data_IF_319841613837
#
_entry.id   IF_319841613837
#
_cell.length_a   1.000
_cell.length_b   1.000
_cell.length_c   1.000
_cell.angle_alpha   90.00
_cell.angle_beta   90.00
_cell.angle_gamma   90.00
#
_symmetry.space_group_name_H-M   'P 1'
#
loop_
_entity.id
_entity.type
_entity.pdbx_description
1 polymer ?
#
# COMPACT_ATOMS: atom_id res chain seq x y z
N UNK A 1 -16.70 6.07 40.44
CA UNK A 1 -15.11 6.15 39.40
C UNK A 1 -15.47 5.50 38.15
N UNK A 2 -15.60 4.45 38.13
CA UNK A 2 -15.08 3.72 36.58
C UNK A 2 -16.44 3.83 35.19
N UNK A 3 -17.19 4.51 35.93
CA UNK A 3 -18.20 4.37 35.01
C UNK A 3 -18.46 5.99 34.41
N UNK A 4 -17.39 7.02 35.16
CA UNK A 4 -17.28 8.45 34.92
C UNK A 4 -15.66 8.33 34.20
N UNK A 5 -14.76 7.63 34.82
CA UNK A 5 -13.84 7.11 33.90
C UNK A 5 -13.50 6.67 32.25
N UNK A 6 -15.13 5.62 32.12
CA UNK A 6 -15.05 4.99 30.82
C UNK A 6 -15.58 6.71 29.93
N UNK A 7 -16.89 7.22 30.52
CA UNK A 7 -17.16 8.31 30.14
C UNK A 7 -16.41 9.39 29.06
N UNK A 8 -15.16 9.75 30.18
CA UNK A 8 -13.85 10.58 29.82
C UNK A 8 -13.47 9.91 28.55
N UNK A 9 -12.86 8.54 28.71
CA UNK A 9 -12.20 7.60 28.12
C UNK A 9 -12.81 7.95 26.24
N UNK A 10 -14.18 7.99 26.84
CA UNK A 10 -14.88 7.91 25.42
C UNK A 10 -15.22 8.91 24.95
N UNK A 11 -15.23 10.19 25.26
CA UNK A 11 -14.97 11.44 25.03
C UNK A 11 -13.78 12.19 24.40
N UNK A 12 -12.37 11.78 25.07
CA UNK A 12 -11.24 11.96 24.80
C UNK A 12 -11.06 11.00 23.02
N UNK A 13 -11.39 9.73 23.31
CA UNK A 13 -11.33 8.80 22.01
C UNK A 13 -12.55 10.09 20.50
N UNK A 14 -13.58 10.49 20.68
CA UNK A 14 -14.36 11.17 19.94
C UNK A 14 -13.40 12.55 19.99
N UNK A 15 -12.98 12.98 20.37
CA UNK A 15 -12.04 14.30 19.88
C UNK A 15 -11.09 13.96 19.65
N UNK A 16 -10.20 13.40 19.63
CA UNK A 16 -8.99 12.85 19.24
C UNK A 16 -9.58 12.29 17.28
N UNK A 17 -10.55 11.35 16.97
CA UNK A 17 -11.18 11.02 15.88
C UNK A 17 -11.49 12.28 15.14
N UNK A 18 -12.16 13.29 15.57
CA UNK A 18 -12.71 14.67 15.20
C UNK A 18 -11.74 15.27 14.80
N UNK A 19 -10.19 15.76 15.52
CA UNK A 19 -9.41 16.65 15.39
C UNK A 19 -8.39 16.16 14.19
N UNK A 20 -8.26 14.32 13.85
CA UNK A 20 -7.41 14.02 12.76
C UNK A 20 -8.30 14.27 11.37
N UNK A 21 -9.61 13.57 11.72
CA UNK A 21 -10.99 14.09 10.19
C UNK A 21 -10.45 15.23 10.32
N UNK A 22 -10.57 15.99 10.70
CA UNK A 22 -10.73 17.72 10.07
C UNK A 22 -9.41 18.10 9.52
N UNK A 23 -8.36 17.56 10.12
CA UNK A 23 -6.99 17.72 9.01
C UNK A 23 -6.82 17.17 7.85
N UNK A 24 -7.61 15.73 8.05
CA UNK A 24 -7.97 14.88 6.34
C UNK A 24 -8.62 15.32 5.25
N UNK A 25 -9.65 16.03 6.01
CA UNK A 25 -10.45 16.52 5.44
C UNK A 25 -10.80 18.37 4.23
N UNK A 26 -9.40 18.88 5.29
CA UNK A 26 -9.08 20.27 5.08
C UNK A 26 -10.02 20.97 6.19
N UNK A 27 -11.04 20.74 6.42
CA UNK A 27 -12.10 21.28 7.93
C UNK A 27 -11.01 22.29 8.73
N UNK A 28 -9.95 21.70 9.12
CA UNK A 28 -8.74 22.11 10.40
C UNK A 28 -8.41 23.62 10.00
N UNK A 29 -8.08 23.74 8.25
CA UNK A 29 -7.94 24.85 7.95
C UNK A 29 -8.59 26.13 7.63
N UNK A 30 -9.89 25.05 7.09
CA UNK A 30 -10.83 26.60 6.86
C UNK A 30 -10.96 26.13 5.02
N UNK A 31 -10.21 25.14 4.92
CA UNK A 31 -10.52 25.47 3.18
C UNK A 31 -11.41 25.30 2.67
N UNK A 32 -11.94 26.47 1.89
CA UNK A 32 -13.06 26.00 0.69
C UNK A 32 -13.19 26.00 -0.42
N UNK A 33 -11.88 26.35 -1.27
CA UNK A 33 -11.85 26.37 -2.64
C UNK A 33 -10.85 24.87 -3.14
N UNK A 34 -11.41 24.07 -4.18
CA UNK A 34 -9.93 23.23 -4.78
C UNK A 34 -8.56 23.46 -4.48
N UNK A 35 -8.40 24.82 -4.86
CA UNK A 35 -7.36 25.34 -5.06
C UNK A 35 -7.12 25.33 -3.86
N UNK A 36 -7.23 25.75 -2.52
CA UNK A 36 -6.92 25.85 -1.09
C UNK A 36 -6.46 24.64 -0.72
N UNK A 37 -7.27 23.52 -0.94
CA UNK A 37 -6.74 22.19 -1.07
C UNK A 37 -5.70 21.44 -1.53
N UNK A 38 -5.83 22.04 -2.71
CA UNK A 38 -4.54 21.61 -3.53
C UNK A 38 -2.96 22.13 -2.78
N UNK A 39 -2.99 23.73 -2.55
CA UNK A 39 -2.09 24.40 -1.61
C UNK A 39 -1.45 23.36 -0.51
N UNK A 40 -2.54 23.27 0.15
CA UNK A 40 -2.34 22.54 1.24
C UNK A 40 -1.70 21.18 1.40
N UNK A 41 -1.98 20.34 0.45
CA UNK A 41 -1.32 19.18 0.08
C UNK A 41 -0.23 18.94 -0.73
N UNK A 42 -0.01 20.26 -2.10
CA UNK A 42 1.06 20.70 -2.33
C UNK A 42 2.65 20.42 -1.63
N UNK A 43 2.50 21.54 -0.62
CA UNK A 43 3.54 22.18 -0.37
C UNK A 43 4.47 20.62 0.65
N UNK A 44 3.84 20.27 1.03
CA UNK A 44 4.49 18.89 2.51
C UNK A 44 5.00 17.46 1.58
N UNK A 45 4.39 18.14 0.10
CA UNK A 45 4.88 17.15 -1.05
C UNK A 45 6.10 17.35 -1.92
N UNK A 46 6.11 18.94 -1.81
CA UNK A 46 6.91 19.70 -3.14
C UNK A 46 8.54 18.48 -3.15
N UNK A 47 8.90 18.39 -2.16
CA UNK A 47 10.16 17.39 -2.21
C UNK A 47 9.95 16.32 -3.03
N UNK A 48 8.90 15.50 -3.98
CA UNK A 48 8.77 14.44 -4.19
C UNK A 48 8.95 14.83 -5.96
N UNK A 49 8.96 16.69 -6.19
CA UNK A 49 9.17 17.19 -7.38
C UNK A 49 10.24 16.94 -7.60
N UNK A 50 11.53 17.08 -6.87
CA UNK A 50 12.62 17.55 -6.91
C UNK A 50 13.33 15.58 -7.12
N UNK A 51 12.76 15.22 -6.31
CA UNK A 51 13.26 13.29 -6.11
C UNK A 51 13.05 12.51 -7.45
N UNK A 52 11.53 12.98 -8.21
CA UNK A 52 10.97 11.98 -8.84
C UNK A 52 10.49 13.07 -10.56
N UNK A 53 10.57 14.39 -10.16
CA UNK A 53 9.96 15.03 -11.50
C UNK A 53 8.62 14.56 -11.44
N UNK A 54 8.04 14.49 -10.59
CA UNK A 54 6.34 14.03 -10.52
C UNK A 54 5.56 15.76 -10.52
N UNK A 55 4.97 15.71 -11.14
CA UNK A 55 3.80 16.84 -11.33
C UNK A 55 2.53 16.08 -11.37
N UNK A 56 1.28 16.11 -10.35
CA UNK A 56 0.33 15.38 -9.93
C UNK A 56 -0.62 15.58 -8.64
N UNK A 57 -1.28 15.53 -8.44
CA UNK A 57 -2.63 15.18 -7.68
C UNK A 57 -1.98 15.42 -5.91
N UNK A 58 -1.09 15.03 -6.09
CA UNK A 58 0.00 15.16 -4.45
C UNK A 58 0.69 16.23 -4.79
N UNK A 59 1.39 16.95 -5.68
CA UNK A 59 2.68 17.64 -5.79
C UNK A 59 1.88 19.08 -6.54
N UNK A 60 0.95 19.23 -7.24
CA UNK A 60 0.33 20.28 -8.09
C UNK A 60 -0.57 21.41 -6.75
N UNK A 61 -0.94 22.33 -7.71
CA UNK A 61 -1.91 23.35 -7.00
C UNK A 61 -2.60 23.75 -8.24
N UNK A 62 -2.34 23.11 -9.77
CA UNK A 62 -3.30 23.74 -10.86
C UNK A 62 -4.50 22.18 -10.69
N UNK A 63 -5.45 22.94 -10.86
CA UNK A 63 -7.23 22.31 -10.51
C UNK A 63 -6.99 21.27 -11.81
N UNK A 64 -6.70 21.92 -12.94
CA UNK A 64 -6.87 21.06 -15.01
C UNK A 64 -6.07 19.76 -14.39
N UNK A 65 -4.75 19.68 -14.04
CA UNK A 65 -3.78 18.73 -13.68
C UNK A 65 -3.94 17.33 -12.53
N UNK A 66 -4.54 18.25 -11.61
CA UNK A 66 -5.39 17.46 -10.58
C UNK A 66 -6.75 16.79 -10.86
N UNK A 67 -7.40 17.37 -11.82
CA UNK A 67 -8.75 16.49 -12.44
C UNK A 67 -8.57 15.38 -13.37
N UNK A 68 -7.27 15.88 -14.46
CA UNK A 68 -7.03 15.06 -15.38
C UNK A 68 -6.31 13.88 -14.57
N UNK A 69 -5.78 13.88 -13.77
CA UNK A 69 -4.89 12.85 -12.84
C UNK A 69 -5.92 11.85 -12.35
N UNK A 70 -6.96 12.46 -11.51
CA UNK A 70 -8.37 12.04 -10.62
C UNK A 70 -9.16 11.04 -11.86
N UNK A 71 -9.34 11.74 -12.76
CA UNK A 71 -10.19 11.20 -14.09
C UNK A 71 -9.33 9.69 -14.72
N UNK A 72 -7.67 9.97 -15.16
CA UNK A 72 -7.31 8.90 -15.13
C UNK A 72 -7.02 8.01 -14.40
N UNK A 73 -6.68 8.08 -12.62
CA UNK A 73 -6.71 7.08 -11.69
C UNK A 73 -8.15 6.45 -11.60
N UNK A 74 -9.58 6.91 -11.68
CA UNK A 74 -10.97 6.45 -11.62
C UNK A 74 -10.90 5.70 -12.65
N UNK A 75 -10.57 5.82 -14.45
CA UNK A 75 -10.66 4.88 -15.71
C UNK A 75 -9.93 3.87 -15.27
N UNK A 76 -8.66 3.70 -14.76
CA UNK A 76 -7.96 2.62 -14.91
C UNK A 76 -8.79 1.58 -13.65
N UNK A 77 -9.06 1.92 -12.65
CA UNK A 77 -9.89 1.66 -11.62
C UNK A 77 -11.19 0.85 -11.85
N UNK A 78 -12.18 1.98 -12.59
CA UNK A 78 -13.62 1.40 -12.88
C UNK A 78 -13.74 0.75 -14.00
N UNK A 79 -12.66 0.29 -14.92
CA UNK A 79 -12.35 -0.34 -15.98
C UNK A 79 -12.20 -1.92 -15.90
N UNK A 80 -12.04 -2.44 -14.56
CA UNK A 80 -11.84 -3.77 -14.32
C UNK A 80 -12.26 -4.34 -13.93
N UNK A 81 -13.10 -5.43 -14.86
CA UNK A 81 -14.37 -6.56 -15.03
C UNK A 81 -13.56 -7.66 -14.70
N UNK A 82 -14.29 -8.84 -14.24
CA UNK A 82 -13.85 -10.39 -14.02
C UNK A 82 -12.73 -10.85 -14.66
N UNK A 83 -12.76 -10.13 -16.40
CA UNK A 83 -11.61 -11.08 -17.07
C UNK A 83 -10.15 -10.02 -16.36
N UNK A 84 -10.44 -8.82 -16.09
CA UNK A 84 -8.67 -8.28 -16.07
C UNK A 84 -8.68 -8.11 -14.77
N UNK A 85 -9.77 -8.99 -13.41
CA UNK A 85 -9.39 -9.14 -12.65
C UNK A 85 -8.44 -10.60 -12.89
N UNK A 86 -9.00 -11.51 -12.67
CA UNK A 86 -8.50 -13.13 -13.46
C UNK A 86 -6.89 -12.48 -14.38
N UNK A 87 -6.96 -11.88 -14.98
CA UNK A 87 -5.95 -11.12 -15.92
C UNK A 87 -4.66 -10.54 -14.70
N UNK A 88 -5.01 -9.74 -13.48
CA UNK A 88 -4.16 -9.35 -12.85
C UNK A 88 -3.86 -10.54 -11.92
N UNK A 89 -4.78 -10.95 -11.48
CA UNK A 89 -4.20 -12.55 -10.50
C UNK A 89 -3.46 -13.49 -11.16
N UNK A 90 -3.23 -14.08 -12.64
CA UNK A 90 -2.51 -14.81 -13.42
C UNK A 90 -0.93 -13.81 -13.65
N UNK A 91 -1.01 -12.42 -13.91
CA UNK A 91 -0.37 -11.91 -13.99
C UNK A 91 0.93 -11.65 -12.69
N UNK A 92 0.39 -11.03 -11.45
CA UNK A 92 0.90 -11.56 -10.12
C UNK A 92 1.61 -12.83 -9.95
N UNK A 93 0.66 -14.25 -9.83
CA UNK A 93 1.38 -15.33 -9.99
C UNK A 93 2.63 -15.45 -11.11
N UNK A 94 2.46 -14.80 -12.50
CA UNK A 94 3.30 -15.15 -13.03
C UNK A 94 4.61 -14.00 -12.74
N UNK A 95 4.59 -12.96 -12.39
CA UNK A 95 5.59 -12.04 -11.51
C UNK A 95 6.53 -12.68 -10.76
N UNK A 96 5.98 -13.51 -9.75
CA UNK A 96 5.80 -14.21 -8.54
C UNK A 96 7.21 -15.61 -9.05
N UNK A 97 6.33 -16.33 -9.98
CA UNK A 97 7.14 -17.08 -10.20
C UNK A 97 8.38 -17.05 -11.08
N UNK A 98 8.28 -15.55 -12.05
CA UNK A 98 9.24 -15.47 -12.80
C UNK A 98 10.68 -14.92 -11.95
N UNK A 99 10.38 -14.38 -10.87
CA UNK A 99 11.05 -13.77 -9.52
C UNK A 99 11.99 -14.41 -8.86
N UNK A 100 10.70 -16.25 -8.63
CA UNK A 100 11.52 -16.69 -7.69
C UNK A 100 12.93 -17.61 -8.78
N UNK A 101 12.43 -18.31 -10.17
CA UNK A 101 13.47 -19.03 -11.14
C UNK A 101 14.51 -17.47 -11.03
N UNK A 102 14.77 -16.55 -11.26
CA UNK A 102 15.58 -15.30 -11.48
C UNK A 102 16.59 -15.76 -9.83
N UNK A 103 15.66 -15.74 -8.63
CA UNK A 103 16.22 -15.91 -7.95
C UNK A 103 17.25 -17.19 -7.52
N UNK A 104 16.52 -18.42 -7.77
CA UNK A 104 17.35 -19.62 -7.81
C UNK A 104 18.30 -19.80 -8.55
N UNK A 105 18.38 -18.77 -9.97
CA UNK A 105 19.40 -18.87 -10.91
C UNK A 105 20.66 -18.04 -10.59
N UNK A 106 19.99 -17.13 -9.74
CA UNK A 106 21.44 -16.16 -9.15
C UNK A 106 21.92 -16.53 -7.35
N UNK A 107 20.74 -16.78 -6.87
CA UNK A 107 21.30 -16.72 -5.43
C UNK A 107 21.38 -18.48 -4.91
N UNK A 108 21.02 -19.70 -5.64
CA UNK A 108 20.14 -21.04 -5.00
C UNK A 108 19.06 -21.05 -4.97
N UNK A 109 18.79 -22.22 -4.94
CA UNK A 109 17.90 -22.94 -4.22
C UNK A 109 16.56 -22.03 -3.24
N UNK A 110 15.52 -21.01 -3.75
CA UNK A 110 15.33 -20.14 -2.42
C UNK A 110 15.10 -20.73 -1.39
N UNK A 111 14.69 -21.95 -1.15
CA UNK A 111 13.74 -22.58 -0.28
C UNK A 111 15.44 -22.73 0.55
N UNK A 112 16.45 -22.87 0.49
CA UNK A 112 17.51 -22.94 1.01
C UNK A 112 18.63 -21.73 0.97
N UNK A 113 18.26 -21.20 -0.04
CA UNK A 113 19.11 -19.25 0.40
C UNK A 113 18.35 -18.42 0.59
N UNK A 114 16.99 -18.61 1.44
CA UNK A 114 16.05 -17.75 0.95
C UNK A 114 15.33 -16.29 0.03
N UNK A 115 14.40 -16.31 -0.28
CA UNK A 115 13.53 -15.66 -0.98
C UNK A 115 13.69 -13.98 -0.69
N UNK A 116 14.22 -12.97 -0.84
CA UNK A 116 14.08 -11.51 -0.02
C UNK A 116 12.68 -11.58 -0.34
N UNK A 117 11.72 -11.48 0.84
CA UNK A 117 10.45 -10.77 0.80
C UNK A 117 9.92 -9.60 0.15
N UNK A 118 10.54 -8.54 0.42
CA UNK A 118 10.26 -7.30 0.03
C UNK A 118 10.75 -7.22 -1.32
N UNK A 119 11.65 -7.17 -1.64
CA UNK A 119 12.24 -7.80 -3.54
C UNK A 119 11.04 -7.84 -4.07
N UNK A 120 11.26 -9.19 -3.94
CA UNK A 120 9.82 -10.02 -3.90
C UNK A 120 8.15 -9.22 -4.31
N UNK A 121 8.12 -8.83 -3.19
CA UNK A 121 6.64 -8.15 -3.18
C UNK A 121 6.74 -6.93 -4.26
N UNK A 122 7.65 -5.94 -4.11
CA UNK A 122 7.91 -4.82 -4.78
C UNK A 122 8.16 -5.45 -6.39
N UNK A 123 8.81 -6.44 -7.18
CA UNK A 123 8.76 -6.52 -8.44
C UNK A 123 7.00 -6.90 -8.82
N UNK A 124 6.00 -8.26 -8.41
CA UNK A 124 5.06 -8.28 -8.41
C UNK A 124 4.27 -7.12 -8.40
N UNK A 125 4.25 -6.40 -7.17
CA UNK A 125 3.06 -5.24 -7.11
C UNK A 125 3.33 -3.95 -8.53
N UNK A 126 4.84 -4.01 -8.76
CA UNK A 126 5.23 -3.22 -9.97
C UNK A 126 4.39 -3.46 -10.92
N UNK A 127 4.79 -4.91 -11.21
CA UNK A 127 4.50 -5.53 -12.38
C UNK A 127 2.78 -5.76 -12.61
N UNK A 128 2.09 -5.89 -11.91
CA UNK A 128 0.64 -5.58 -11.39
C UNK A 128 0.13 -3.99 -12.12
N UNK A 129 1.02 -3.35 -11.15
CA UNK A 129 0.20 -1.93 -11.22
C UNK A 129 0.45 -1.28 -12.53
N UNK A 130 1.54 -1.38 -13.35
CA UNK A 130 1.71 -1.54 -14.77
C UNK A 130 1.13 -2.52 -15.73
N UNK A 131 0.16 -3.36 -15.46
CA UNK A 131 -0.88 -4.38 -16.39
C UNK A 131 -2.33 -3.35 -15.77
N UNK A 132 -2.05 -2.79 -14.53
CA UNK A 132 -3.54 -1.71 -14.58
C UNK A 132 -3.45 -0.83 -15.22
N UNK A 133 -2.06 0.16 -14.85
CA UNK A 133 -1.98 1.42 -15.55
C UNK A 133 -1.70 1.43 -17.37
N UNK A 134 -0.81 0.66 -17.66
CA UNK A 134 -0.45 0.45 -18.73
C UNK A 134 -0.24 -0.79 -20.16
N UNK A 135 -1.35 -1.63 -19.75
CA UNK A 135 -1.75 -2.53 -20.34
C UNK A 135 -1.53 -2.33 -22.19
N UNK A 136 -1.96 -1.63 -22.52
CA UNK A 136 -1.44 -1.39 -24.53
C UNK A 136 0.47 -1.07 -24.30
N UNK A 137 0.62 -0.42 -23.14
CA UNK A 137 2.62 -0.04 -23.44
C UNK A 137 3.05 -0.84 -21.99
N UNK A 138 3.47 -2.27 -22.91
CA UNK A 138 3.70 -3.02 -21.65
C UNK A 138 5.03 -3.75 -22.44
N UNK A 139 5.94 -3.80 -21.67
CA UNK A 139 6.82 -4.97 -22.24
C UNK A 139 7.19 -5.86 -21.61
N UNK A 140 7.56 -6.84 -21.95
CA UNK A 140 7.97 -8.10 -21.26
C UNK A 140 8.86 -7.79 -19.82
N UNK A 141 8.12 -8.46 -18.77
CA UNK A 141 8.59 -8.68 -17.58
C UNK A 141 10.59 -8.88 -17.57
N UNK A 142 11.52 -7.86 -16.93
CA UNK A 142 12.74 -8.02 -16.35
C UNK A 142 12.64 -8.18 -15.23
N UNK A 143 12.68 -9.13 -14.72
CA UNK A 143 12.58 -8.95 -13.22
C UNK A 143 14.25 -7.93 -12.56
N UNK A 144 15.57 -7.88 -13.42
CA UNK A 144 16.52 -6.89 -13.08
C UNK A 144 15.73 -5.23 -13.59
N UNK A 145 15.23 -5.23 -14.20
CA UNK A 145 14.68 -4.07 -14.52
C UNK A 145 13.57 -3.54 -13.31
N UNK A 146 12.69 -4.41 -12.99
CA UNK A 146 11.60 -4.50 -11.62
C UNK A 146 12.76 -3.88 -10.63
N UNK A 147 13.52 -4.80 -9.92
CA UNK A 147 14.39 -5.07 -9.20
C UNK A 147 15.11 -3.44 -9.15
N UNK A 148 15.44 -2.65 -10.13
CA UNK A 148 16.34 -1.42 -10.41
C UNK A 148 15.31 -0.29 -10.29
N UNK A 149 13.76 -0.58 -10.79
CA UNK A 149 12.88 0.64 -10.73
C UNK A 149 12.66 0.58 -9.25
N UNK A 150 12.45 -0.93 -8.62
CA UNK A 150 11.69 -0.59 -6.99
C UNK A 150 12.68 -0.05 -6.27
N UNK A 151 13.71 -0.58 -6.25
CA UNK A 151 14.90 0.25 -5.41
C UNK A 151 15.67 1.10 -5.69
N UNK A 152 15.59 1.91 -6.93
CA UNK A 152 15.42 2.87 -7.24
C UNK A 152 14.24 4.18 -6.88
N UNK A 153 12.93 3.80 -6.55
CA UNK A 153 12.53 4.50 -5.82
C UNK A 153 12.70 4.20 -4.69
N UNK A 154 12.84 3.06 -3.69
CA UNK A 154 13.04 3.27 -2.86
C UNK A 154 13.91 4.23 -1.80
N UNK A 155 15.46 4.16 -2.56
CA UNK A 155 16.42 4.96 -2.55
C UNK A 155 16.32 6.62 -2.97
N UNK A 156 15.69 6.67 -3.80
CA UNK A 156 15.61 8.34 -3.83
C UNK A 156 14.35 8.90 -3.13
N UNK A 157 13.04 7.79 -2.74
CA UNK A 157 11.71 8.05 -1.71
C UNK A 157 13.04 8.80 0.01
N UNK A 158 14.00 7.77 0.47
CA UNK A 158 14.83 7.98 1.47
C UNK A 158 15.11 9.16 1.39
N UNK A 159 16.10 9.06 0.62
CA UNK A 159 16.79 10.69 0.15
C UNK A 159 16.34 11.81 0.28
N UNK A 160 15.12 11.24 -0.27
CA UNK A 160 14.21 12.86 -0.58
C UNK A 160 13.93 13.42 1.21
N UNK A 161 14.03 12.34 2.12
CA UNK A 161 13.43 12.98 3.37
C UNK A 161 14.66 13.57 4.07
N UNK A 162 15.84 13.34 3.97
CA UNK A 162 16.58 13.24 4.80
C UNK A 162 18.12 14.77 4.10
N UNK A 163 16.93 14.74 2.88
CA UNK A 163 17.88 15.97 2.01
C UNK A 163 16.84 17.13 1.40
N UNK A 164 16.33 17.13 2.60
CA UNK A 164 14.93 18.41 2.29
C UNK A 164 15.98 19.67 1.97
N UNK A 165 15.48 20.30 0.86
CA UNK A 165 16.25 21.61 0.24
C UNK A 165 17.71 22.19 0.10
N UNK A 166 19.04 20.73 0.16
CA UNK A 166 19.92 20.22 -0.71
C UNK A 166 19.67 19.96 -1.91
N UNK A 167 20.66 21.03 -2.80
CA UNK A 167 21.21 20.44 -4.47
C UNK A 167 20.98 18.86 -4.59
N UNK A 168 20.36 18.27 -5.67
CA UNK A 168 20.94 16.85 -6.15
C UNK A 168 21.82 16.86 -6.23
N UNK A 169 22.44 15.37 -5.93
CA UNK A 169 23.63 15.02 -5.00
C UNK A 169 24.11 14.14 -6.78
N UNK A 170 25.28 13.79 -7.53
CA UNK A 170 25.59 13.04 -8.65
C UNK A 170 25.19 11.56 -8.45
N UNK A 171 24.81 10.77 -7.12
CA UNK A 171 24.13 9.86 -7.31
C UNK A 171 22.83 9.59 -7.27
N UNK A 172 21.79 10.84 -6.72
CA UNK A 172 20.68 10.94 -6.75
C UNK A 172 20.33 11.24 -8.38
N UNK A 173 21.35 11.64 -9.29
CA UNK A 173 20.93 11.87 -10.26
C UNK A 173 21.33 10.56 -11.29
N UNK A 174 22.24 9.54 -10.89
CA UNK A 174 22.49 8.24 -11.47
C UNK A 174 21.23 7.82 -11.54
N UNK A 175 20.88 7.71 -10.28
CA UNK A 175 19.68 6.67 -9.81
C UNK A 175 18.89 6.93 -10.56
N UNK A 176 18.15 8.22 -10.58
CA UNK A 176 17.13 8.90 -11.49
C UNK A 176 17.11 8.43 -12.90
N UNK A 177 18.32 8.65 -13.17
CA UNK A 177 18.42 8.00 -14.85
C UNK A 177 18.24 6.41 -14.87
N UNK A 178 18.42 5.60 -13.94
CA UNK A 178 18.66 4.31 -14.26
C UNK A 178 17.38 3.80 -14.00
N UNK A 179 16.49 4.69 -13.09
CA UNK A 179 14.84 4.31 -12.98
C UNK A 179 14.13 4.82 -14.32
N UNK A 180 14.46 5.79 -15.00
CA UNK A 180 14.18 6.07 -15.78
C UNK A 180 13.94 5.43 -16.94
N UNK A 181 15.17 4.90 -16.97
CA UNK A 181 15.41 3.88 -17.91
C UNK A 181 15.47 2.38 -17.89
N UNK A 182 15.27 1.81 -16.99
CA UNK A 182 14.96 1.00 -16.75
C UNK A 182 13.42 0.64 -16.29
N UNK A 183 12.37 1.72 -15.99
CA UNK A 183 11.17 1.72 -16.29
C UNK A 183 10.80 1.90 -17.73
N UNK A 184 11.54 2.59 -18.59
CA UNK A 184 11.23 2.65 -19.85
C UNK A 184 11.34 1.59 -20.54
N UNK A 185 12.09 0.54 -20.30
CA UNK A 185 12.12 -1.11 -20.75
C UNK A 185 11.23 -1.94 -20.38
N UNK A 186 10.66 -1.68 -19.20
CA UNK A 186 9.21 -1.97 -18.56
C UNK A 186 8.00 -1.68 -19.47
N UNK A 187 7.70 -0.65 -20.12
CA UNK A 187 6.83 0.37 -20.55
C UNK A 187 7.19 0.02 -21.99
N UNK A 188 7.54 -0.57 -22.84
CA UNK A 188 8.33 -1.07 -24.01
C UNK A 188 8.26 0.70 -24.82
N UNK A 189 8.89 1.88 -24.28
CA UNK A 189 8.53 2.91 -25.04
C UNK A 189 9.80 3.36 -25.31
N UNK A 190 10.45 3.99 -25.91
CA UNK A 190 11.76 4.79 -26.80
C UNK A 190 12.42 5.42 -25.46
N UNK A 191 11.45 6.53 -25.11
CA UNK A 191 12.36 7.57 -23.99
C UNK A 191 10.79 8.04 -23.82
N UNK A 192 10.88 8.31 -22.10
CA UNK A 192 9.85 9.27 -21.13
C UNK A 192 10.62 10.27 -21.43
N UNK A 193 9.41 11.00 -22.66
CA UNK A 193 9.89 12.22 -22.84
C UNK A 193 8.79 13.22 -22.74
N UNK A 194 8.86 14.33 -21.52
CA UNK A 194 7.78 15.47 -21.33
C UNK A 194 7.40 15.70 -20.10
N UNK A 195 7.36 16.76 -19.47
CA UNK A 195 6.80 16.83 -17.88
C UNK A 195 5.53 16.66 -17.75
N UNK A 196 4.78 16.22 -18.39
CA UNK A 196 3.74 16.27 -18.58
C UNK A 196 2.94 14.47 -18.85
N UNK A 197 3.88 13.58 -19.08
CA UNK A 197 3.90 12.30 -19.17
C UNK A 197 4.51 11.39 -18.50
N UNK A 198 5.01 12.18 -17.33
CA UNK A 198 5.89 11.46 -16.54
C UNK A 198 5.25 10.02 -16.21
N UNK A 199 5.36 8.83 -16.10
CA UNK A 199 4.68 7.21 -15.88
C UNK A 199 4.86 7.40 -14.01
N UNK A 200 5.47 7.92 -13.30
CA UNK A 200 5.56 8.19 -11.89
C UNK A 200 4.56 8.71 -11.57
N UNK A 201 4.01 9.93 -12.49
CA UNK A 201 2.74 10.45 -11.53
C UNK A 201 1.59 9.88 -11.45
N UNK A 202 1.27 8.20 -12.19
CA UNK A 202 0.15 7.40 -12.03
C UNK A 202 0.60 5.95 -11.21
N UNK A 203 1.81 5.78 -11.64
CA UNK A 203 3.00 4.62 -11.01
C UNK A 203 2.93 4.65 -9.20
N UNK A 204 3.89 5.63 -9.13
CA UNK A 204 3.93 6.05 -7.87
C UNK A 204 2.72 5.92 -6.53
N UNK A 205 2.09 6.61 -6.58
CA UNK A 205 0.91 6.48 -5.95
C UNK A 205 -0.06 5.17 -5.64
N UNK A 206 0.22 4.44 -7.18
CA UNK A 206 -0.69 3.34 -7.15
C UNK A 206 0.63 2.39 -6.11
N UNK A 207 1.73 1.89 -6.45
CA UNK A 207 2.87 0.87 -6.29
C UNK A 207 3.27 1.21 -4.93
N UNK A 208 3.62 2.41 -4.49
CA UNK A 208 4.02 2.82 -3.72
C UNK A 208 3.27 2.20 -1.94
N UNK A 209 2.13 2.07 -2.72
CA UNK A 209 0.72 2.31 -1.55
C UNK A 209 0.76 1.01 -1.23
N UNK A 210 0.41 -0.20 -2.17
CA UNK A 210 0.17 -1.41 -2.05
C UNK A 210 1.35 -2.37 -1.93
N UNK A 211 2.38 -2.22 -2.63
CA UNK A 211 3.35 -3.58 -2.27
C UNK A 211 3.75 -3.41 -0.54
N UNK A 212 3.84 -2.50 0.07
CA UNK A 212 3.96 -2.11 1.75
C UNK A 212 2.40 -2.92 2.48
N UNK A 213 1.37 -2.58 2.19
CA UNK A 213 0.39 -3.09 2.94
C UNK A 213 0.28 -5.14 2.53
N UNK A 214 0.84 -5.25 1.41
CA UNK A 214 0.70 -6.87 0.68
C UNK A 214 1.92 -7.47 1.74
N UNK A 215 3.22 -7.06 1.67
CA UNK A 215 4.14 -7.21 2.60
C UNK A 215 3.66 -7.80 4.23
N UNK A 216 3.42 -6.88 4.54
CA UNK A 216 2.69 -6.62 5.96
C UNK A 216 1.64 -7.50 6.25
N UNK A 217 0.85 -7.43 5.72
CA UNK A 217 -0.19 -7.86 5.73
C UNK A 217 0.24 -10.27 5.62
N UNK A 218 1.00 -10.11 4.46
CA UNK A 218 1.18 -11.99 3.92
C UNK A 218 2.40 -12.05 5.16
N UNK A 219 3.12 -11.37 5.76
CA UNK A 219 3.93 -11.83 6.76
C UNK A 219 2.99 -12.03 7.85
N UNK A 220 2.49 -11.07 8.75
CA UNK A 220 1.15 -11.14 9.34
C UNK A 220 0.84 -12.40 9.45
N UNK A 221 -0.32 -12.18 8.29
CA UNK A 221 -1.22 -13.02 8.62
C UNK A 221 -0.91 -14.65 7.72
N UNK A 222 0.33 -14.96 6.96
CA UNK A 222 1.07 -16.36 6.64
C UNK A 222 1.94 -16.83 7.21
N UNK A 223 2.78 -15.96 8.19
CA UNK A 223 4.16 -16.47 9.10
C UNK A 223 3.98 -15.92 10.55
N UNK A 224 3.56 -14.78 11.02
CA UNK A 224 2.98 -14.66 12.47
C UNK A 224 2.00 -14.95 13.28
N UNK A 225 0.86 -14.90 12.53
CA UNK A 225 -0.44 -15.24 12.96
C UNK A 225 -0.47 -16.74 13.65
N UNK A 226 -0.85 -17.46 14.10
CA UNK A 226 -1.42 -19.02 14.98
C UNK A 226 -2.89 -18.82 15.03
N UNK A 227 -3.52 -19.93 15.09
CA UNK A 227 -4.62 -20.61 14.86
C UNK A 227 -6.22 -21.05 14.55
N UNK A 228 -6.82 -21.32 14.94
CA UNK A 228 -7.99 -22.14 13.77
C UNK A 228 -8.96 -21.29 12.80
N UNK A 229 -9.06 -20.11 13.66
CA UNK A 229 -10.49 -18.83 13.45
C UNK A 229 -9.43 -18.03 11.88
N UNK A 230 -7.92 -17.49 11.90
CA UNK A 230 -7.14 -17.26 10.80
C UNK A 230 -6.83 -18.26 9.82
N UNK A 231 -7.02 -19.91 9.91
CA UNK A 231 -6.88 -20.64 9.33
C UNK A 231 -7.75 -21.20 8.14
N UNK A 232 -8.79 -21.44 8.81
CA UNK A 232 -10.58 -20.58 8.20
C UNK A 232 -10.18 -19.83 7.23
N UNK A 233 -10.06 -18.72 7.56
CA UNK A 233 -10.06 -17.50 6.79
C UNK A 233 -9.13 -17.82 5.54
N UNK A 234 -7.75 -17.91 5.61
CA UNK A 234 -7.11 -17.87 4.38
C UNK A 234 -7.62 -18.76 4.18
N UNK A 235 -7.86 -19.97 3.90
CA UNK A 235 -8.12 -21.28 3.24
C UNK A 235 -9.65 -20.63 2.38
N UNK A 236 -10.79 -20.77 3.23
CA UNK A 236 -12.17 -19.76 2.72
C UNK A 236 -11.20 -18.65 1.42
N UNK A 237 -10.55 -17.77 1.36
CA UNK A 237 -10.14 -16.36 0.62
C UNK A 237 -9.44 -17.51 -0.55
N UNK A 238 -8.75 -18.52 -0.36
CA UNK A 238 -8.20 -18.64 -1.26
C UNK A 238 -8.73 -19.83 -2.17
N UNK A 239 -9.89 -20.25 -1.61
CA UNK A 239 -10.60 -20.82 -2.68
C UNK A 239 -11.73 -20.24 -3.47
N UNK A 240 -11.97 -18.40 -2.61
CA UNK A 240 -12.68 -17.35 -2.48
C UNK A 240 -12.32 -16.62 -4.31
N UNK A 241 -10.81 -15.94 -3.92
CA UNK A 241 -10.07 -15.30 -4.83
C UNK A 241 -10.09 -15.76 -6.13
N UNK A 242 -9.90 -17.05 -6.73
CA UNK A 242 -9.91 -17.57 -7.96
C UNK A 242 -10.93 -17.37 -8.79
N UNK A 243 -12.15 -17.57 -7.89
CA UNK A 243 -13.14 -18.02 -8.67
C UNK A 243 -14.34 -16.84 -8.44
N UNK A 244 -13.80 -16.17 -7.95
CA UNK A 244 -14.98 -15.05 -7.63
C UNK A 244 -14.57 -13.65 -7.93
N UNK A 245 -13.54 -13.31 -7.98
CA UNK A 245 -13.15 -11.54 -8.03
C UNK A 245 -14.18 -10.99 -8.95
N UNK A 246 -14.42 -10.14 -8.88
CA UNK A 246 -15.99 -9.47 -9.65
C UNK A 246 -17.00 -10.41 -10.38
N UNK A 247 -17.34 -11.29 -9.75
CA UNK A 247 -18.13 -11.93 -9.71
C UNK A 247 -19.56 -11.81 -8.63
N UNK A 248 -20.96 -12.15 -8.68
CA UNK A 248 -21.96 -11.45 -7.53
C UNK A 248 -21.29 -11.23 -6.62
N UNK A 249 -22.18 -10.07 -5.65
CA UNK A 249 -22.10 -9.48 -4.85
C UNK A 249 -21.71 -10.18 -2.99
N UNK A 250 -22.40 -11.40 -3.37
CA UNK A 250 -22.90 -12.42 -2.00
C UNK A 250 -21.31 -13.10 -1.50
N UNK A 251 -20.58 -13.28 -2.10
CA UNK A 251 -19.33 -13.62 -1.80
C UNK A 251 -18.47 -12.77 -1.75
N UNK A 252 -18.16 -11.53 -2.34
CA UNK A 252 -17.43 -10.24 -1.87
C UNK A 252 -17.32 -10.18 -0.50
N UNK A 253 -18.05 -10.24 0.46
CA UNK A 253 -18.14 -9.83 1.81
C UNK A 253 -17.04 -10.22 2.49
N UNK A 254 -16.57 -11.48 2.46
CA UNK A 254 -15.13 -12.29 3.33
C UNK A 254 -14.10 -11.61 2.64
N UNK A 255 -13.62 -11.32 0.88
CA UNK A 255 -12.40 -10.31 0.40
C UNK A 255 -12.48 -9.06 0.64
N UNK A 256 -13.63 -8.27 0.96
CA UNK A 256 -13.52 -7.01 1.47
C UNK A 256 -12.92 -6.38 2.64
N UNK A 257 -14.09 -7.63 3.47
CA UNK A 257 -13.43 -7.90 4.97
C UNK A 257 -12.20 -7.72 5.39
N UNK A 258 -11.84 -8.70 4.51
CA UNK A 258 -9.94 -9.18 4.88
C UNK A 258 -9.28 -8.10 3.99
N UNK A 259 -9.51 -7.21 3.58
CA UNK A 259 -8.61 -6.27 2.91
C UNK A 259 -9.31 -5.27 3.63
N UNK A 260 -9.95 -4.70 4.38
CA UNK A 260 -10.14 -3.89 5.28
C UNK A 260 -9.25 -4.01 6.43
N UNK A 261 -9.37 -5.13 6.89
CA UNK A 261 -8.67 -5.37 7.94
C UNK A 261 -7.10 -5.04 7.99
N UNK A 262 -6.63 -5.59 6.63
CA UNK A 262 -5.27 -5.19 6.08
C UNK A 262 -4.82 -3.81 5.81
N UNK A 263 -5.88 -3.15 5.85
CA UNK A 263 -5.81 -1.56 5.60
C UNK A 263 -5.97 -1.03 6.52
N UNK A 264 -6.44 -1.25 7.74
CA UNK A 264 -6.95 -1.22 9.30
C UNK A 264 -5.55 -1.23 10.42
N UNK A 265 -5.19 -2.27 9.96
CA UNK A 265 -3.61 -2.63 10.81
C UNK A 265 -2.86 -2.22 10.47
N UNK A 266 -2.26 -2.41 9.32
CA UNK A 266 -1.21 -1.60 8.09
C UNK A 266 -1.87 -0.81 7.18
N UNK A 267 -2.19 0.38 7.18
CA UNK A 267 -2.64 1.57 6.70
C UNK A 267 -1.24 2.02 5.68
N UNK A 268 -1.44 2.19 4.27
CA UNK A 268 -0.63 2.10 3.20
C UNK A 268 -0.06 4.31 4.01
N UNK A 269 -1.31 4.63 4.29
CA UNK A 269 -0.88 6.29 4.71
C UNK A 269 -1.22 6.11 6.02
N UNK A 270 0.04 5.98 6.83
CA UNK A 270 0.11 6.40 8.46
C UNK A 270 -0.24 7.47 8.81
N UNK A 271 0.12 8.24 7.84
CA UNK A 271 -0.29 10.08 8.12
C UNK A 271 -0.95 10.89 7.06
N UNK A 272 -1.77 11.48 7.28
CA UNK A 272 -2.28 12.85 6.20
C UNK A 272 -1.59 13.89 6.59
N UNK A 273 -0.45 14.29 5.73
CA UNK A 273 -0.40 15.58 5.63
C UNK A 273 -0.64 16.93 5.01
N UNK A 274 -1.20 18.17 5.66
CA UNK A 274 -1.45 19.21 5.34
C UNK A 274 -0.61 19.92 5.56
N UNK A 275 -0.24 21.42 5.22
CA UNK A 275 0.74 22.36 5.39
C UNK A 275 0.75 23.70 4.63
N UNK A 276 0.68 24.97 4.85
CA UNK A 276 0.34 25.65 4.00
C UNK A 276 2.23 26.26 3.06
N UNK A 277 3.09 25.58 4.23
CA UNK A 277 4.56 25.47 3.92
C UNK A 277 5.26 24.42 4.18
N UNK A 278 6.47 23.91 3.79
CA UNK A 278 7.06 23.04 4.11
C UNK A 278 7.56 22.65 5.42
N UNK A 279 7.55 23.71 6.41
CA UNK A 279 7.45 24.16 7.86
C UNK A 279 6.35 24.51 8.73
N UNK A 280 5.15 24.48 7.73
CA UNK A 280 3.28 24.43 8.92
C UNK A 280 2.68 23.46 8.28
N UNK A 281 3.14 22.33 9.04
CA UNK A 281 2.52 21.16 8.60
C UNK A 281 2.20 20.49 9.62
N UNK A 282 0.70 19.94 9.67
CA UNK A 282 -0.11 19.10 10.58
C UNK A 282 -0.70 17.29 9.88
N UNK A 283 -0.46 17.05 10.14
CA UNK A 283 -0.68 15.25 10.15
C UNK A 283 -1.84 14.71 10.99
N UNK A 284 -2.68 14.27 9.95
CA UNK A 284 -3.54 13.24 10.85
C UNK A 284 -2.96 11.72 10.89
N UNK A 285 -3.09 11.33 12.01
CA UNK A 285 -2.86 10.28 12.70
C UNK A 285 -3.73 8.79 12.12
N UNK A 286 -3.31 8.32 11.22
CA UNK A 286 -4.11 7.29 10.63
C UNK A 286 -4.24 6.36 11.32
N UNK A 287 -2.59 5.39 11.36
CA UNK A 287 -2.21 4.43 12.22
C UNK A 287 -2.68 4.32 13.76
N UNK A 288 -2.39 5.59 14.47
CA UNK A 288 -2.98 5.59 16.16
C UNK A 288 -3.97 5.55 15.71
N UNK A 289 -5.26 6.58 15.12
CA UNK A 289 -6.64 5.98 15.32
C UNK A 289 -7.18 4.31 14.98
N UNK A 290 -6.19 3.78 13.84
CA UNK A 290 -6.71 2.53 13.54
C UNK A 290 -6.20 1.65 14.87
N UNK A 291 -5.02 1.75 15.42
CA UNK A 291 -4.51 0.59 16.44
C UNK A 291 -5.33 1.08 17.86
N UNK A 292 -5.76 2.31 17.94
CA UNK A 292 -6.23 2.89 19.33
C UNK A 292 -7.03 1.29 20.52
N UNK A 293 -7.17 1.13 21.22
CA UNK A 293 -7.50 -0.23 22.03
C UNK A 293 -9.25 0.79 22.22
N UNK A 294 -9.32 1.98 22.43
CA UNK A 294 -10.26 2.02 23.22
C UNK A 294 -11.56 2.32 21.78
N UNK A 295 -11.17 2.38 20.71
CA UNK A 295 -11.99 2.36 19.48
C UNK A 295 -12.00 0.51 19.12
N UNK A 296 -11.02 0.14 19.16
CA UNK A 296 -10.92 -1.28 18.54
C UNK A 296 -11.31 -2.35 19.15
N UNK A 297 -10.90 -2.55 20.56
CA UNK A 297 -10.79 -3.41 21.33
C UNK A 297 -9.90 -3.58 21.70
N UNK A 298 -9.66 -4.87 23.04
CA UNK A 298 -8.23 -5.31 23.39
C UNK A 298 -7.79 -6.04 22.53
N UNK A 299 -8.29 -6.53 21.14
CA UNK A 299 -7.95 -7.21 20.19
C UNK A 299 -7.23 -6.18 18.73
N UNK A 300 -7.15 -4.82 19.54
CA UNK A 300 -6.77 -4.01 18.16
C UNK A 300 -5.31 -4.08 17.42
N UNK A 301 -4.92 -5.21 17.79
CA UNK A 301 -3.61 -5.03 17.36
C UNK A 301 -3.12 -6.16 16.55
N UNK A 302 -4.28 -7.19 16.79
CA UNK A 302 -4.51 -8.65 15.90
C UNK A 302 -5.18 -7.95 14.67
N UNK A 303 -4.13 -9.06 13.63
CA UNK A 303 -5.72 -8.89 12.73
C UNK A 303 -6.78 -10.05 12.72
N UNK A 304 -7.92 -9.33 12.02
CA UNK A 304 -9.06 -9.57 12.66
C UNK A 304 -10.12 -9.45 11.35
N UNK A 305 -10.30 -9.83 10.45
CA UNK A 305 -11.32 -9.63 9.63
C UNK A 305 -12.74 -9.99 9.88
N UNK A 306 -13.12 -10.33 10.85
CA UNK A 306 -14.33 -10.96 11.60
C UNK A 306 -14.78 -9.37 11.81
N UNK A 307 -14.12 -8.53 12.10
CA UNK A 307 -14.80 -7.00 12.52
C UNK A 307 -15.52 -6.60 11.46
N UNK A 308 -14.67 -6.59 9.85
CA UNK A 308 -15.66 -6.14 8.89
C UNK A 308 -16.81 -6.78 8.03
N UNK A 309 -16.80 -8.44 8.65
CA UNK A 309 -17.79 -9.29 8.33
C UNK A 309 -18.80 -8.81 8.37
N UNK A 310 -19.24 -8.13 9.49
CA UNK A 310 -20.81 -7.31 9.22
C UNK A 310 -20.78 -6.00 9.57
N UNK A 311 -20.93 -4.86 8.82
CA UNK A 311 -20.19 -3.83 8.79
C UNK A 311 -21.33 -2.69 10.06
N UNK A 312 -22.60 -3.20 10.14
CA UNK A 312 -23.54 -3.14 10.54
C UNK A 312 -22.79 -2.83 11.94
N UNK A 313 -22.10 -4.14 12.67
CA UNK A 313 -21.86 -3.83 14.03
C UNK A 313 -20.74 -2.78 14.51
N UNK A 314 -20.30 -2.34 13.29
CA UNK A 314 -19.17 -1.60 13.82
C UNK A 314 -19.83 -0.42 14.72
N UNK A 315 -18.84 0.08 15.73
CA UNK A 315 -19.70 1.51 16.75
C UNK A 315 -19.53 2.98 15.62
N UNK A 316 -19.84 3.76 16.14
CA UNK A 316 -19.92 5.38 15.25
C UNK A 316 -18.47 5.20 15.23
N UNK A 317 -17.51 5.46 15.97
CA UNK A 317 -16.34 5.88 16.42
C UNK A 317 -15.41 4.80 15.35
N UNK A 318 -15.21 3.35 15.53
CA UNK A 318 -14.97 2.16 14.89
C UNK A 318 -15.31 2.99 12.81
N UNK A 319 -16.17 3.41 12.78
CA UNK A 319 -16.42 4.02 11.02
C UNK A 319 -16.09 5.07 11.52
N UNK A 320 -15.65 6.28 12.05
CA UNK A 320 -14.81 7.74 12.10
C UNK A 320 -13.64 7.38 12.01
N UNK A 321 -13.44 6.47 13.06
CA UNK A 321 -11.75 6.30 12.54
C UNK A 321 -11.03 5.39 11.63
N UNK A 322 -12.21 4.83 10.88
CA UNK A 322 -11.38 3.77 9.50
C UNK A 322 -11.54 4.93 8.23
N UNK A 323 -10.29 5.42 8.19
CA UNK A 323 -10.03 6.27 6.83
C UNK A 323 -8.69 5.95 6.17
N UNK A 324 -8.42 4.64 5.98
CA UNK A 324 -6.87 4.22 4.91
C UNK A 324 -7.12 4.76 3.79
N UNK A 325 -8.14 5.23 3.19
CA UNK A 325 -8.38 6.35 1.98
C UNK A 325 -8.11 7.71 2.19
N UNK A 326 -8.37 8.28 3.04
CA UNK A 326 -8.53 9.70 3.63
C UNK A 326 -10.23 9.57 3.53
N UNK A 327 -10.32 10.67 3.47
CA UNK A 327 -11.93 11.05 3.80
C UNK A 327 -12.31 12.24 3.46
N UNK A 328 -13.52 12.54 3.00
CA UNK A 328 -14.05 13.73 2.10
C UNK A 328 -13.75 13.76 0.36
N UNK A 329 -13.38 15.44 0.20
CA UNK A 329 -13.41 15.70 -1.29
C UNK A 329 -11.90 15.04 -1.71
N UNK A 330 -11.41 14.49 -1.13
CA UNK A 330 -10.10 14.10 -1.90
C UNK A 330 -9.98 12.79 -1.57
N UNK A 331 -10.78 12.18 -1.12
CA UNK A 331 -10.98 10.41 -1.18
C UNK A 331 -10.31 9.69 -2.11
N UNK A 332 -9.42 8.70 -2.16
CA UNK A 332 -8.68 7.69 -2.99
C UNK A 332 -9.77 7.12 -4.06
N UNK A 333 -9.19 7.73 -5.03
CA UNK A 333 -9.78 6.54 -6.18
C UNK A 333 -10.03 5.06 -6.11
N UNK A 334 -9.02 3.97 -5.33
CA UNK A 334 -9.02 2.92 -4.45
C UNK A 334 -10.51 2.91 -3.89
N UNK A 335 -11.04 3.62 -2.89
CA UNK A 335 -11.98 3.16 -1.54
C UNK A 335 -12.92 2.67 -1.61
N UNK A 336 -13.63 2.31 -3.11
CA UNK A 336 -14.53 1.43 -3.23
C UNK A 336 -14.14 -0.14 -3.15
N UNK A 337 -13.61 -0.51 -2.35
CA UNK A 337 -13.71 -2.21 -2.92
C UNK A 337 -12.83 -2.55 -3.72
N UNK A 338 -11.99 -1.30 -4.60
CA UNK A 338 -11.17 -1.95 -5.46
C UNK A 338 -9.76 -2.36 -4.81
N UNK A 339 -9.58 -1.20 -3.91
CA UNK A 339 -8.26 -1.25 -3.27
C UNK A 339 -7.98 -3.17 -1.88
N UNK A 340 -9.35 -3.21 -1.36
CA UNK A 340 -9.45 -4.60 -0.48
C UNK A 340 -9.11 -5.32 -1.58
N UNK A 341 -9.68 -5.45 -2.71
CA UNK A 341 -9.72 -6.78 -3.55
C UNK A 341 -8.69 -6.52 -4.03
N UNK A 342 -7.71 -5.82 -4.29
CA UNK A 342 -6.23 -5.97 -4.72
C UNK A 342 -5.30 -6.50 -3.69
N UNK A 343 -5.41 -6.24 -2.11
CA UNK A 343 -4.74 -6.81 -1.49
C UNK A 343 -5.29 -8.22 -1.16
N UNK A 344 -6.46 -8.46 -1.00
CA UNK A 344 -6.75 -9.91 -1.52
C UNK A 344 -6.13 -10.43 -2.18
N UNK A 345 -6.43 -10.35 -3.28
CA UNK A 345 -5.78 -10.93 -4.53
C UNK A 345 -4.43 -11.38 -4.12
N UNK A 346 -3.38 -10.41 -4.37
CA UNK A 346 -2.25 -10.49 -4.01
C UNK A 346 -1.76 -11.23 -2.73
N UNK A 347 -1.92 -11.00 -1.68
CA UNK A 347 -1.91 -11.44 -0.78
C UNK A 347 -2.10 -13.38 -1.06
N UNK A 348 -3.26 -13.73 -0.97
CA UNK A 348 -3.74 -14.92 -1.93
C UNK A 348 -2.65 -15.86 -3.31
N UNK A 349 -2.00 -14.81 -3.78
CA UNK A 349 -1.25 -15.27 -4.36
C UNK A 349 0.19 -15.37 -3.88
N UNK A 350 0.80 -15.21 -3.15
CA UNK A 350 1.72 -15.03 -2.30
C UNK A 350 1.82 -16.45 -1.97
N UNK A 351 0.52 -16.60 -0.82
CA UNK A 351 0.52 -17.98 0.08
C UNK A 351 -0.19 -18.93 -0.87
N UNK A 352 -0.99 -18.95 -2.32
CA UNK A 352 -0.64 -20.20 -3.41
C UNK A 352 0.84 -21.29 -3.50
N UNK A 353 1.69 -19.54 -3.80
CA UNK A 353 2.84 -20.01 -4.14
C UNK A 353 4.48 -19.95 -3.39
N UNK A 354 4.09 -19.84 -2.34
CA UNK A 354 5.12 -19.27 -1.04
C UNK A 354 4.71 -20.48 -0.09
N UNK A 355 3.58 -20.30 0.10
CA UNK A 355 2.83 -21.61 1.13
C UNK A 355 2.60 -20.33 2.75
N UNK A 356 2.58 -21.21 3.78
CA UNK A 356 2.66 -20.24 5.20
C UNK A 356 3.41 -21.54 5.83
N UNK A 357 3.92 -20.72 7.71
CA UNK A 357 4.09 -21.43 8.26
C UNK A 357 3.68 -23.18 9.00
N UNK A 358 2.73 -23.05 8.36
CA UNK A 358 2.15 -24.24 8.59
C UNK A 358 1.89 -25.53 7.46
N UNK A 359 2.55 -24.71 6.56
CA UNK A 359 2.81 -25.52 5.25
C UNK A 359 4.89 -25.74 5.04
N UNK A 360 5.30 -25.45 6.59
CA UNK A 360 6.92 -25.57 6.21
C UNK A 360 7.84 -24.30 6.26
N UNK A 361 6.80 -23.38 5.56
CA UNK A 361 7.47 -22.04 5.11
C UNK A 361 7.93 -21.26 6.60
N UNK A 362 9.60 -21.28 6.67
CA UNK A 362 9.93 -20.21 7.96
C UNK A 362 10.67 -18.95 7.40
N UNK A 363 10.69 -17.48 8.10
CA UNK A 363 11.08 -16.45 7.82
C UNK A 363 12.32 -16.62 8.60
N UNK A 364 13.20 -15.12 7.90
CA UNK A 364 14.42 -15.61 8.45
C UNK A 364 14.16 -13.76 8.47
N UNK A 365 14.37 -13.15 9.64
CA UNK A 365 14.10 -11.78 10.35
C UNK A 365 15.45 -10.88 9.63
N UNK A 366 16.63 -11.34 9.15
CA UNK A 366 18.12 -10.79 9.24
C UNK A 366 18.49 -10.29 10.34
N UNK A 367 18.83 -9.10 10.45
CA UNK A 367 19.58 -8.65 11.62
C UNK A 367 18.46 -8.22 12.59
N UNK A 368 17.05 -8.14 12.83
CA UNK A 368 16.02 -7.70 12.99
C UNK A 368 15.57 -8.61 14.22
N UNK A 369 15.08 -8.18 15.71
CA UNK A 369 14.85 -9.24 16.57
C UNK A 369 13.57 -9.32 16.26
N UNK A 370 13.45 -11.20 16.46
CA UNK A 370 12.09 -11.77 16.25
C UNK A 370 11.17 -10.82 16.84
N UNK A 371 9.66 -11.15 15.76
CA UNK A 371 8.50 -10.18 15.90
C UNK A 371 7.62 -11.30 16.79
N UNK A 372 7.20 -10.79 17.82
CA UNK A 372 6.19 -11.35 18.50
C UNK A 372 4.49 -11.46 17.79
N UNK A 373 3.95 -12.97 18.25
CA UNK A 373 2.71 -12.74 17.93
C UNK A 373 1.56 -11.64 18.38
N UNK A 374 0.73 -11.41 17.48
CA UNK A 374 -0.24 -10.58 17.92
C UNK A 374 0.27 -8.76 18.36
N UNK A 375 1.20 -8.35 17.55
CA UNK A 375 2.07 -7.17 17.25
C UNK A 375 1.85 -6.55 16.22
N UNK A 376 1.97 -5.50 15.51
CA UNK A 376 1.51 -5.08 14.58
C UNK A 376 3.56 -4.76 13.82
N UNK A 377 3.78 -5.39 12.15
CA UNK A 377 4.97 -5.64 11.60
C UNK A 377 6.09 -3.79 12.38
N UNK A 378 7.17 -3.79 11.99
CA UNK A 378 7.88 -2.77 11.73
C UNK A 378 7.45 -2.09 10.50
N UNK A 379 7.32 -1.04 9.95
CA UNK A 379 6.67 -0.61 8.57
C UNK A 379 7.55 0.64 8.30
N UNK A 380 8.68 0.88 8.65
CA UNK A 380 9.97 1.68 8.10
C UNK A 380 10.20 1.15 6.73
N UNK A 381 10.64 1.95 5.98
CA UNK A 381 11.35 1.63 4.50
C UNK A 381 12.31 0.67 4.73
N UNK A 382 13.18 0.27 5.58
CA UNK A 382 14.39 -0.36 5.18
C UNK A 382 14.01 -1.68 6.49
N UNK A 383 13.40 -1.75 7.55
CA UNK A 383 13.35 -2.45 8.41
C UNK A 383 12.89 -4.44 7.98
N UNK A 384 12.74 -4.16 7.00
CA UNK A 384 11.87 -5.64 6.04
C UNK A 384 12.90 -5.56 5.12
N UNK A 385 13.95 -5.17 4.98
CA UNK A 385 14.74 -5.35 3.49
C UNK A 385 15.47 -6.77 3.44
N UNK A 386 15.92 -6.65 4.85
CA UNK A 386 16.55 -8.37 4.86
C UNK A 386 15.81 -9.24 5.19
N UNK A 387 14.44 -9.31 5.20
CA UNK A 387 13.73 -10.30 5.66
C UNK A 387 14.08 -11.32 4.19
N UNK A 388 14.05 -12.39 4.62
CA UNK A 388 13.72 -13.23 3.79
C UNK A 388 12.97 -14.45 4.17
N UNK A 389 12.10 -15.37 3.16
CA UNK A 389 11.63 -16.40 3.24
C UNK A 389 12.07 -18.14 2.96
N UNK A 390 12.27 -19.10 3.79
CA UNK A 390 13.00 -20.46 3.49
C UNK A 390 11.99 -21.66 3.18
N UNK A 391 12.05 -22.96 2.62
CA UNK A 391 11.24 -23.61 2.75
C UNK A 391 11.97 -24.56 3.95
N UNK A 392 11.20 -25.78 4.17
CA UNK A 392 11.70 -27.38 4.72
C UNK A 392 11.83 -27.64 3.23
#
# INVERSE_FOLDING_TARGET
MAENDRLDENCLSRARILQHRSIADFSYFGAKTLRDRLQLRAAPNARLITAFGINNSFTTVDEKLHEEFIHTARLSINSVDNRKWAKLSERAAFALNTYILYSNANRGNWKDAGLPLAEAIRVVSLDVVLELLYPTNRGRLSVVDAITVTSSINTLWVESKVHENTPETEASKRTKAQLHKSLACLLAVRQLSGSDANPLNLIMPAYETLWRVILSTYIHVALLSGGEVREETLDELVEIVPLYLGTSLDLEGPVVAFGKEALRLYAPTKRIYRGKSEHEVVAADVEALHHDLLIWGPDALEFNPGRFKDIKRLTKQQRDAYMPFGIGTHRCPAAHGFGERMISLLVVVLFRRLGSKDMGLQIDFGDSEQQDRGMPLPTGRLDMETWAVKGQ
#
